data_IF_403603058164
#
_entry.id   IF_403603058164
#
_cell.length_a   1.000
_cell.length_b   1.000
_cell.length_c   1.000
_cell.angle_alpha   90.00
_cell.angle_beta   90.00
_cell.angle_gamma   90.00
#
_symmetry.space_group_name_H-M   'P 1'
#
loop_
_entity.id
_entity.type
_entity.pdbx_description
1 polymer ?
#
# COMPACT_ATOMS: atom_id res chain seq x y z
N UNK A 1 -32.34 -0.36 16.06
CA UNK A 1 -31.06 -1.21 15.85
C UNK A 1 -30.62 -1.12 17.58
N UNK A 2 -30.56 -2.93 17.64
CA UNK A 2 -30.14 -3.26 19.29
C UNK A 2 -28.63 -3.60 18.71
N UNK A 3 -27.71 -2.91 19.52
CA UNK A 3 -26.26 -3.06 19.97
C UNK A 3 -26.00 -4.44 20.60
N UNK A 4 -25.43 -5.44 20.02
CA UNK A 4 -25.27 -6.74 20.65
C UNK A 4 -24.05 -6.28 21.96
N UNK A 5 -24.65 -6.49 23.05
CA UNK A 5 -23.16 -6.26 24.24
C UNK A 5 -22.57 -7.69 24.74
N UNK A 6 -21.44 -8.00 23.56
CA UNK A 6 -21.08 -9.18 23.40
C UNK A 6 -20.86 -9.20 24.75
N UNK A 7 -19.83 -10.61 25.60
CA UNK A 7 -19.89 -10.74 27.10
C UNK A 7 -18.37 -10.41 27.14
N UNK A 8 -17.99 -9.18 27.50
CA UNK A 8 -16.77 -8.16 28.73
C UNK A 8 -16.82 -9.57 29.87
N UNK A 9 -15.68 -9.69 30.18
CA UNK A 9 -14.98 -10.00 31.34
C UNK A 9 -15.10 -11.98 32.05
N UNK A 10 -14.74 -12.56 30.62
CA UNK A 10 -14.27 -14.37 30.99
C UNK A 10 -12.93 -14.25 31.73
N UNK A 11 -11.66 -13.32 31.39
CA UNK A 11 -10.56 -13.72 32.45
C UNK A 11 -10.00 -12.80 33.21
N UNK A 12 -10.90 -11.71 33.82
CA UNK A 12 -10.97 -11.46 35.26
C UNK A 12 -11.25 -12.62 36.45
N UNK A 13 -12.75 -13.04 36.01
CA UNK A 13 -13.02 -14.29 36.65
C UNK A 13 -12.44 -15.48 36.45
N UNK A 14 -11.29 -15.76 35.85
CA UNK A 14 -10.50 -17.17 35.81
C UNK A 14 -9.73 -16.73 36.13
N UNK A 15 -8.74 -14.94 36.70
CA UNK A 15 -7.72 -14.95 37.38
C UNK A 15 -7.99 -15.29 38.85
N UNK A 16 -9.31 -14.40 39.41
CA UNK A 16 -10.07 -14.63 40.64
C UNK A 16 -10.37 -16.22 41.22
N UNK A 17 -10.07 -16.94 40.51
CA UNK A 17 -10.78 -18.11 40.60
C UNK A 17 -9.54 -18.94 41.18
N UNK A 18 -8.47 -18.70 39.91
CA UNK A 18 -6.98 -19.14 40.00
C UNK A 18 -6.37 -18.43 41.55
N UNK A 19 -6.63 -17.68 41.97
CA UNK A 19 -5.95 -17.12 43.32
C UNK A 19 -6.63 -17.38 44.12
N UNK A 20 -8.12 -17.88 44.43
CA UNK A 20 -8.56 -18.29 45.50
C UNK A 20 -7.62 -19.74 45.91
N UNK A 21 -7.78 -20.58 44.43
CA UNK A 21 -7.27 -21.97 44.56
C UNK A 21 -5.71 -22.22 45.03
N UNK A 22 -4.78 -21.73 44.59
CA UNK A 22 -3.60 -21.31 45.50
C UNK A 22 -3.60 -20.39 46.44
N UNK A 23 -5.16 -19.84 47.33
CA UNK A 23 -4.65 -19.52 48.75
C UNK A 23 -5.07 -20.83 49.48
N UNK A 24 -6.06 -21.85 49.23
CA UNK A 24 -6.68 -22.95 49.91
C UNK A 24 -5.39 -23.97 49.53
N UNK A 25 -4.68 -23.99 49.02
CA UNK A 25 -3.57 -24.93 48.75
C UNK A 25 -2.45 -24.92 49.69
N UNK A 26 -2.28 -22.98 50.11
CA UNK A 26 -1.10 -22.73 50.86
C UNK A 26 -1.48 -23.21 52.63
N UNK A 27 -2.97 -23.20 52.99
CA UNK A 27 -3.33 -22.99 53.66
C UNK A 27 -3.59 -24.48 54.91
N UNK A 28 -3.47 -25.48 54.39
CA UNK A 28 -3.34 -26.75 54.57
C UNK A 28 -1.98 -27.24 55.75
N UNK A 29 -0.84 -26.88 55.18
CA UNK A 29 0.38 -27.28 55.26
C UNK A 29 1.17 -26.77 57.30
N UNK A 30 0.25 -26.30 57.52
CA UNK A 30 0.43 -25.55 59.01
C UNK A 30 -0.01 -26.13 60.32
N UNK A 31 0.45 -27.58 60.70
CA UNK A 31 -0.18 -27.57 61.61
C UNK A 31 -0.13 -29.27 62.23
N UNK A 32 0.82 -30.13 62.55
CA UNK A 32 1.23 -31.03 63.11
C UNK A 32 2.47 -31.36 64.19
N UNK A 33 2.14 -31.15 65.47
CA UNK A 33 2.69 -31.30 66.26
C UNK A 33 3.80 -32.47 66.49
N UNK A 34 5.16 -32.43 66.32
CA UNK A 34 6.21 -34.06 66.96
C UNK A 34 5.45 -34.52 68.05
N UNK A 35 5.07 -35.47 68.32
CA UNK A 35 5.86 -36.42 69.19
C UNK A 35 6.10 -37.95 68.43
N UNK A 36 7.29 -38.25 69.39
CA UNK A 36 8.20 -39.04 68.88
C UNK A 36 7.87 -40.42 69.35
N UNK A 37 7.83 -41.22 68.55
CA UNK A 37 7.90 -42.96 69.17
C UNK A 37 9.18 -43.89 68.92
N UNK A 38 9.87 -44.57 69.39
CA UNK A 38 10.88 -44.81 69.20
C UNK A 38 11.00 -46.21 68.31
N UNK A 39 12.32 -46.07 67.63
CA UNK A 39 12.81 -47.41 67.41
C UNK A 39 12.17 -48.73 67.17
N UNK A 40 11.61 -49.26 66.23
CA UNK A 40 11.46 -50.48 66.35
C UNK A 40 10.85 -51.28 64.66
N UNK A 41 11.23 -50.72 63.83
CA UNK A 41 10.23 -51.26 62.49
C UNK A 41 11.22 -50.85 61.37
N UNK A 42 12.61 -51.43 60.91
CA UNK A 42 13.34 -51.17 59.58
C UNK A 42 12.64 -51.92 58.39
N UNK A 43 12.19 -53.17 58.41
CA UNK A 43 12.01 -54.29 57.52
C UNK A 43 10.65 -53.83 56.73
N UNK A 44 9.77 -52.73 57.08
CA UNK A 44 8.29 -51.85 56.13
C UNK A 44 8.26 -50.81 55.76
N UNK A 45 9.72 -50.16 55.95
CA UNK A 45 10.01 -49.02 55.17
C UNK A 45 10.61 -49.40 53.84
N UNK A 46 11.18 -50.29 53.40
CA UNK A 46 11.39 -50.96 52.16
C UNK A 46 9.99 -51.42 50.99
N UNK A 47 9.21 -51.94 51.46
CA UNK A 47 8.47 -52.27 50.68
C UNK A 47 7.55 -50.80 50.58
N UNK A 48 7.11 -50.21 51.51
CA UNK A 48 6.85 -48.26 51.08
C UNK A 48 7.07 -47.53 50.25
N UNK A 49 8.83 -47.98 50.20
CA UNK A 49 9.56 -46.88 48.74
C UNK A 49 9.41 -47.23 47.56
N UNK A 50 9.15 -48.69 46.90
CA UNK A 50 9.16 -49.59 46.22
C UNK A 50 7.27 -49.12 45.63
N UNK A 51 6.79 -49.30 46.29
CA UNK A 51 5.22 -48.91 46.44
C UNK A 51 4.79 -47.55 45.55
N UNK A 52 5.42 -46.46 46.40
CA UNK A 52 5.65 -45.65 45.95
C UNK A 52 5.93 -44.70 44.83
N UNK A 53 6.96 -45.66 44.38
CA UNK A 53 7.93 -45.27 43.52
C UNK A 53 7.18 -46.09 42.11
N UNK A 54 7.07 -47.07 42.10
CA UNK A 54 5.56 -47.36 41.36
C UNK A 54 4.10 -46.35 40.63
N UNK A 55 3.49 -46.04 42.29
CA UNK A 55 2.55 -45.23 41.43
C UNK A 55 3.07 -43.83 41.05
N UNK A 56 4.50 -43.49 41.60
CA UNK A 56 4.94 -42.07 41.03
C UNK A 56 5.21 -42.07 39.16
N UNK A 57 5.94 -43.34 39.05
CA UNK A 57 5.84 -43.93 37.07
C UNK A 57 4.31 -44.06 36.56
N UNK A 58 3.84 -44.56 37.57
CA UNK A 58 2.02 -44.78 37.17
C UNK A 58 1.79 -43.05 36.84
N UNK A 59 1.37 -41.65 37.56
CA UNK A 59 1.26 -40.45 37.80
C UNK A 59 2.04 -39.73 36.37
N UNK A 60 3.04 -40.18 36.37
CA UNK A 60 3.86 -39.65 35.41
C UNK A 60 3.73 -40.25 33.94
N UNK A 61 3.47 -41.16 33.97
CA UNK A 61 2.66 -42.28 32.40
C UNK A 61 2.02 -41.28 31.88
N UNK A 62 0.45 -41.42 33.16
CA UNK A 62 -0.93 -40.51 32.86
C UNK A 62 -0.70 -38.93 32.85
N UNK A 63 0.36 -38.55 33.58
CA UNK A 63 0.42 -37.14 33.19
C UNK A 63 0.95 -37.07 31.49
N UNK A 64 1.64 -37.65 30.69
CA UNK A 64 2.51 -37.54 29.65
C UNK A 64 1.51 -38.03 28.76
N UNK A 65 0.33 -38.79 28.97
CA UNK A 65 -1.03 -39.52 28.11
C UNK A 65 -1.94 -38.21 27.83
N UNK A 66 -1.55 -37.56 28.89
CA UNK A 66 -3.26 -36.37 29.03
C UNK A 66 -2.61 -35.28 28.32
N UNK A 67 -1.00 -34.83 28.83
CA UNK A 67 -0.72 -33.65 27.68
C UNK A 67 -0.23 -33.59 26.24
N UNK A 68 0.27 -35.42 26.12
CA UNK A 68 -0.31 -35.94 24.49
C UNK A 68 -1.35 -35.86 24.34
N UNK A 69 -2.55 -36.06 24.26
CA UNK A 69 -4.00 -35.96 24.34
C UNK A 69 -4.25 -34.28 24.27
N UNK A 70 -4.23 -34.05 24.64
CA UNK A 70 -3.85 -32.31 24.87
C UNK A 70 -3.21 -31.54 23.31
N UNK A 71 -1.99 -32.09 23.37
CA UNK A 71 -1.40 -31.60 21.75
C UNK A 71 -2.40 -32.04 21.07
N UNK A 72 -2.91 -33.03 20.53
CA UNK A 72 -3.94 -33.88 19.53
C UNK A 72 -4.78 -32.27 19.59
N UNK A 73 -5.49 -32.77 20.34
CA UNK A 73 -6.78 -31.65 20.43
C UNK A 73 -6.48 -29.90 20.11
N UNK A 74 -5.20 -29.43 20.44
CA UNK A 74 -4.47 -28.43 19.77
C UNK A 74 -4.90 -28.48 18.14
N UNK A 75 -3.86 -29.35 17.80
CA UNK A 75 -3.63 -29.62 16.64
C UNK A 75 -5.24 -29.63 16.02
N UNK A 76 -6.23 -30.58 16.19
CA UNK A 76 -7.32 -30.52 15.33
C UNK A 76 -8.05 -29.11 15.94
N UNK A 77 -8.06 -28.35 16.79
CA UNK A 77 -8.85 -27.03 16.96
C UNK A 77 -8.17 -25.90 15.74
N UNK A 78 -6.76 -26.05 15.26
CA UNK A 78 -6.06 -25.30 14.88
C UNK A 78 -6.53 -25.42 12.95
N UNK A 79 -6.21 -26.82 13.05
CA UNK A 79 -6.73 -27.12 11.72
C UNK A 79 -8.17 -27.05 11.31
N UNK A 80 -9.58 -27.08 12.25
CA UNK A 80 -10.70 -26.67 12.21
C UNK A 80 -11.05 -25.39 11.72
N UNK A 81 -9.61 -24.72 12.43
CA UNK A 81 -10.07 -22.86 12.10
C UNK A 81 -9.25 -22.58 10.95
N UNK A 82 -8.61 -23.26 10.49
CA UNK A 82 -8.09 -23.35 9.17
C UNK A 82 -8.73 -22.89 8.35
N UNK A 83 -9.43 -24.36 8.05
CA UNK A 83 -10.29 -24.82 7.06
C UNK A 83 -12.21 -23.88 7.31
N UNK A 84 -12.06 -23.20 8.99
CA UNK A 84 -13.43 -22.33 8.48
C UNK A 84 -12.90 -21.08 8.26
N UNK A 85 -11.64 -20.45 8.00
CA UNK A 85 -11.73 -19.41 7.99
C UNK A 85 -11.53 -19.58 6.35
N UNK A 86 -11.02 -20.46 5.43
CA UNK A 86 -11.20 -20.87 4.29
C UNK A 86 -12.69 -20.76 3.52
N UNK A 87 -13.28 -21.66 4.26
CA UNK A 87 -14.95 -21.81 3.71
C UNK A 87 -15.60 -20.05 3.96
N UNK A 88 -14.91 -19.49 4.93
CA UNK A 88 -15.88 -18.34 5.20
C UNK A 88 -14.88 -17.36 3.85
N UNK A 89 -14.06 -17.83 3.48
CA UNK A 89 -13.38 -17.02 2.47
C UNK A 89 -13.65 -17.24 0.89
N UNK A 90 -14.54 -18.49 0.92
CA UNK A 90 -14.84 -18.88 -0.34
C UNK A 90 -16.40 -18.60 -0.09
N UNK A 91 -17.13 -18.69 0.24
CA UNK A 91 -18.24 -17.86 0.88
C UNK A 91 -18.49 -16.60 0.42
N UNK A 92 -17.48 -15.44 1.04
CA UNK A 92 -17.51 -14.31 0.87
C UNK A 92 -17.05 -14.28 -0.12
N UNK A 93 -16.22 -14.86 -1.00
CA UNK A 93 -15.68 -14.79 -2.59
C UNK A 93 -17.43 -15.04 -3.54
N UNK A 94 -18.17 -15.82 -3.44
CA UNK A 94 -19.20 -16.46 -3.69
C UNK A 94 -20.12 -15.31 -3.49
N UNK A 95 -20.32 -14.82 -2.70
CA UNK A 95 -21.49 -13.80 -2.34
C UNK A 95 -21.24 -12.66 -3.09
N UNK A 96 -19.93 -11.79 -3.28
CA UNK A 96 -19.52 -11.10 -3.78
C UNK A 96 -19.45 -10.95 -5.60
N UNK A 97 -19.10 -12.52 -6.28
CA UNK A 97 -19.19 -12.53 -7.41
C UNK A 97 -20.74 -12.68 -7.55
N UNK A 98 -21.52 -13.17 -7.05
CA UNK A 98 -23.31 -12.63 -7.46
C UNK A 98 -23.90 -11.44 -7.16
N UNK A 99 -23.58 -10.86 -6.24
CA UNK A 99 -23.96 -9.13 -5.86
C UNK A 99 -23.24 -8.82 -6.88
N UNK A 100 -21.83 -8.84 -7.70
CA UNK A 100 -21.56 -8.17 -8.99
C UNK A 100 -22.17 -8.69 -10.16
N UNK A 101 -22.49 -9.98 -10.60
CA UNK A 101 -23.31 -10.25 -11.32
C UNK A 101 -24.99 -9.51 -11.67
N UNK A 102 -25.49 -9.44 -10.27
CA UNK A 102 -26.65 -8.65 -10.04
C UNK A 102 -26.71 -7.38 -10.49
N UNK A 103 -25.53 -6.53 -10.42
CA UNK A 103 -25.24 -5.42 -10.15
C UNK A 103 -25.43 -4.61 -11.78
N UNK A 104 -26.60 -3.91 -11.77
CA UNK A 104 -26.87 -3.53 -13.67
C UNK A 104 -25.91 -2.87 -13.95
N UNK A 105 -24.61 -2.32 -13.59
CA UNK A 105 -23.46 -2.15 -14.26
C UNK A 105 -22.79 -3.03 -14.61
N UNK A 106 -22.80 -4.43 -14.94
CA UNK A 106 -22.56 -5.30 -15.33
C UNK A 106 -23.11 -5.78 -16.56
N UNK A 107 -23.65 -5.13 -16.78
CA UNK A 107 -24.75 -5.53 -17.75
C UNK A 107 -24.64 -4.24 -19.29
N UNK A 108 -23.87 -3.24 -18.53
CA UNK A 108 -23.55 -1.81 -19.43
C UNK A 108 -22.51 -2.88 -21.04
N UNK A 109 -23.11 -2.27 -21.46
CA UNK A 109 -22.10 -2.76 -22.64
C UNK A 109 -20.44 -1.81 -22.66
N UNK A 110 -19.37 -2.54 -22.76
CA UNK A 110 -17.81 -2.43 -22.93
C UNK A 110 -17.70 -0.38 -23.49
N UNK A 111 -18.48 -0.10 -24.63
CA UNK A 111 -18.30 1.15 -25.13
C UNK A 111 -19.06 1.93 -24.15
N UNK A 112 -20.16 2.04 -23.31
CA UNK A 112 -20.30 2.62 -21.84
C UNK A 112 -19.69 2.69 -20.90
N UNK A 113 -19.55 1.42 -20.80
CA UNK A 113 -18.04 1.64 -19.38
C UNK A 113 -16.87 2.16 -19.83
N UNK A 114 -16.26 1.96 -20.82
CA UNK A 114 -14.94 3.04 -21.38
C UNK A 114 -15.22 4.43 -21.27
N UNK A 115 -16.42 4.79 -22.18
CA UNK A 115 -16.83 5.98 -22.03
C UNK A 115 -16.87 6.44 -20.03
N UNK A 116 -17.49 6.06 -19.65
CA UNK A 116 -17.54 6.45 -18.18
C UNK A 116 -16.30 6.47 -17.40
N UNK A 117 -15.03 5.17 -18.15
CA UNK A 117 -14.15 5.29 -17.27
C UNK A 117 -13.00 6.44 -17.57
N UNK A 118 -13.49 7.15 -19.06
CA UNK A 118 -12.72 8.42 -19.82
C UNK A 118 -13.62 9.41 -18.94
N UNK A 119 -14.18 9.54 -18.31
CA UNK A 119 -14.91 10.98 -17.89
C UNK A 119 -14.09 10.55 -16.63
N UNK A 120 -14.06 9.40 -15.69
CA UNK A 120 -13.66 9.37 -14.73
C UNK A 120 -12.26 9.73 -14.56
N UNK A 121 -11.40 9.59 -15.71
CA UNK A 121 -9.69 9.63 -15.57
C UNK A 121 -9.85 11.20 -15.48
N UNK A 122 -10.68 11.99 -16.52
CA UNK A 122 -10.51 13.50 -16.51
C UNK A 122 -10.52 14.02 -15.23
N UNK A 123 -11.14 13.35 -14.60
CA UNK A 123 -11.23 14.20 -13.57
C UNK A 123 -12.12 15.48 -13.07
N UNK A 124 -12.81 16.41 -12.31
CA UNK A 124 -13.26 17.37 -12.34
C UNK A 124 -12.02 18.27 -12.81
N UNK A 125 -12.62 19.45 -13.88
CA UNK A 125 -12.25 19.96 -14.28
C UNK A 125 -11.11 20.56 -13.59
N UNK A 126 -10.18 21.56 -13.90
CA UNK A 126 -8.66 21.41 -13.18
C UNK A 126 -8.67 23.00 -12.23
N UNK A 127 -9.49 23.68 -12.84
CA UNK A 127 -9.94 25.33 -12.33
C UNK A 127 -10.43 24.61 -10.09
N UNK A 128 -10.97 23.29 -9.98
CA UNK A 128 -11.51 23.10 -9.06
C UNK A 128 -10.47 23.18 -7.60
N UNK A 129 -9.28 22.91 -8.16
CA UNK A 129 -7.92 22.91 -7.29
C UNK A 129 -7.66 22.07 -6.27
N UNK A 130 -8.82 20.37 -6.37
CA UNK A 130 -8.98 19.46 -6.36
C UNK A 130 -7.74 18.21 -7.01
N UNK A 131 -6.41 17.89 -6.56
CA UNK A 131 -6.38 16.81 -7.91
C UNK A 131 -6.23 15.59 -7.25
N UNK A 132 -7.27 15.35 -6.43
CA UNK A 132 -7.11 13.77 -6.11
C UNK A 132 -7.70 12.32 -6.70
N UNK A 133 -8.09 13.39 -8.47
CA UNK A 133 -8.55 12.10 -9.35
C UNK A 133 -7.64 11.36 -9.75
N UNK A 134 -6.51 11.69 -10.20
CA UNK A 134 -4.94 10.94 -10.69
C UNK A 134 -5.22 9.42 -10.86
N UNK A 135 -5.34 8.89 -9.25
CA UNK A 135 -5.53 7.35 -9.13
C UNK A 135 -6.74 6.82 -9.69
N UNK A 136 -7.94 7.10 -10.50
CA UNK A 136 -8.52 6.92 -10.99
C UNK A 136 -9.32 5.95 -11.41
N UNK A 137 -7.92 5.60 -12.46
CA UNK A 137 -8.18 4.57 -13.55
C UNK A 137 -7.52 3.19 -12.28
N UNK A 138 -6.73 3.16 -11.76
CA UNK A 138 -5.80 2.09 -10.91
C UNK A 138 -6.95 1.57 -10.15
N UNK A 139 -8.37 2.98 -9.36
CA UNK A 139 -9.20 2.31 -8.59
C UNK A 139 -10.25 1.69 -9.39
N UNK A 140 -10.50 2.70 -10.39
CA UNK A 140 -11.51 1.27 -11.70
C UNK A 140 -11.03 -0.05 -11.80
N UNK A 141 -9.70 -0.22 -12.10
CA UNK A 141 -8.97 -1.81 -12.25
C UNK A 141 -9.30 -2.64 -11.37
N UNK A 142 -9.31 -1.87 -10.09
CA UNK A 142 -9.62 -2.66 -8.85
C UNK A 142 -10.73 -3.08 -8.42
N UNK A 143 -12.00 -2.66 -8.61
CA UNK A 143 -13.26 -2.61 -8.51
C UNK A 143 -13.87 -3.89 -8.44
N UNK A 144 -14.09 -4.57 -9.77
CA UNK A 144 -14.17 -5.72 -10.37
C UNK A 144 -13.67 -6.27 -11.53
N UNK A 145 -13.98 -7.70 -11.45
CA UNK A 145 -13.48 -8.37 -13.03
C UNK A 145 -13.40 -7.56 -14.11
N UNK A 146 -14.44 -7.73 -14.39
CA UNK A 146 -15.12 -6.82 -15.80
C UNK A 146 -14.88 -5.53 -15.75
N UNK A 147 -14.18 -4.45 -14.88
CA UNK A 147 -13.93 -3.69 -14.75
C UNK A 147 -12.62 -3.58 -15.06
N UNK A 148 -11.76 -4.51 -14.55
CA UNK A 148 -10.64 -4.78 -14.83
C UNK A 148 -10.09 -4.80 -16.21
N UNK A 149 -11.12 -5.62 -16.79
CA UNK A 149 -10.44 -6.36 -18.00
C UNK A 149 -10.88 -5.21 -19.28
N UNK A 150 -11.90 -4.14 -18.71
CA UNK A 150 -12.39 -3.18 -19.83
C UNK A 150 -11.38 -2.22 -20.00
N UNK A 151 -10.72 -1.90 -18.32
CA UNK A 151 -9.92 -1.14 -18.42
C UNK A 151 -8.62 -1.39 -19.00
N UNK A 152 -7.94 -2.44 -18.86
CA UNK A 152 -6.59 -2.90 -18.97
C UNK A 152 -6.87 -3.14 -20.69
N UNK A 153 -8.13 -3.64 -21.04
CA UNK A 153 -8.39 -3.65 -22.75
C UNK A 153 -8.27 -2.26 -23.31
N UNK A 154 -7.92 -1.27 -22.83
CA UNK A 154 -8.16 0.14 -23.32
C UNK A 154 -6.83 1.24 -22.95
N UNK A 155 -5.66 0.80 -23.69
CA UNK A 155 -4.09 1.20 -23.55
C UNK A 155 -4.34 2.98 -23.35
N UNK A 156 -5.45 3.84 -23.86
CA UNK A 156 -5.49 5.03 -24.07
C UNK A 156 -5.49 5.82 -22.62
N UNK A 157 -6.53 4.54 -21.66
CA UNK A 157 -7.06 5.31 -20.65
C UNK A 157 -5.98 5.25 -19.68
N UNK A 158 -4.43 4.45 -19.49
CA UNK A 158 -3.45 4.49 -19.16
C UNK A 158 -2.17 5.49 -19.57
N UNK A 159 -2.64 5.90 -21.25
CA UNK A 159 -1.78 7.31 -21.17
C UNK A 159 -1.67 8.37 -20.82
N UNK A 160 -2.17 8.75 -19.70
CA UNK A 160 -2.34 9.88 -19.64
C UNK A 160 -1.80 10.10 -17.46
N UNK A 161 -0.63 10.69 -17.40
CA UNK A 161 0.51 10.42 -16.10
C UNK A 161 0.58 12.21 -15.49
N UNK A 162 -0.88 11.79 -14.53
CA UNK A 162 -0.17 12.91 -13.38
C UNK A 162 0.83 12.27 -12.25
N UNK A 163 2.59 12.66 -12.63
CA UNK A 163 3.17 11.79 -11.71
C UNK A 163 3.19 12.14 -10.71
N UNK A 164 2.68 13.58 -10.18
CA UNK A 164 2.69 14.23 -8.35
C UNK A 164 1.68 13.45 -7.80
N UNK A 165 0.42 12.52 -8.26
CA UNK A 165 -0.02 11.20 -7.54
C UNK A 165 0.04 10.36 -7.64
N UNK A 166 1.10 9.84 -8.48
CA UNK A 166 1.44 8.07 -8.65
C UNK A 166 2.85 8.22 -8.19
N UNK A 167 2.82 6.89 -7.17
CA UNK A 167 3.97 6.38 -6.70
C UNK A 167 4.58 6.08 -7.92
N UNK A 168 5.93 5.60 -8.06
CA UNK A 168 7.01 5.09 -8.54
C UNK A 168 6.74 3.54 -9.43
N UNK A 169 6.01 2.85 -8.67
CA UNK A 169 5.02 1.67 -8.89
C UNK A 169 3.62 1.97 -10.16
N UNK A 170 2.99 2.88 -9.26
CA UNK A 170 1.78 2.82 -10.37
C UNK A 170 2.16 4.05 -11.49
N UNK A 171 3.56 4.46 -11.77
CA UNK A 171 3.62 5.25 -12.84
C UNK A 171 4.51 4.21 -13.74
N UNK A 172 5.03 3.00 -13.47
CA UNK A 172 5.59 2.10 -13.94
C UNK A 172 4.42 1.44 -14.78
N UNK A 173 3.41 1.31 -13.81
CA UNK A 173 1.77 0.19 -14.25
C UNK A 173 1.56 0.98 -15.27
N UNK A 174 1.10 2.30 -15.55
CA UNK A 174 0.42 3.48 -16.58
C UNK A 174 1.07 3.04 -17.64
N UNK A 175 2.65 3.23 -17.52
CA UNK A 175 3.59 3.19 -18.76
C UNK A 175 3.44 1.76 -19.50
N UNK A 176 3.48 0.56 -18.42
CA UNK A 176 3.35 -0.46 -19.28
C UNK A 176 1.79 -0.53 -19.80
N UNK A 177 0.87 -0.17 -19.30
CA UNK A 177 -0.54 -1.10 -19.49
C UNK A 177 -0.82 0.06 -21.03
N UNK A 178 -0.33 1.36 -21.01
CA UNK A 178 -0.52 2.24 -21.80
C UNK A 178 -0.24 1.75 -23.19
N UNK A 179 0.81 0.39 -23.29
CA UNK A 179 1.45 -0.25 -24.71
C UNK A 179 2.26 0.77 -25.84
N UNK A 180 1.96 0.85 -26.75
CA UNK A 180 2.62 2.00 -27.51
C UNK A 180 1.73 3.02 -27.60
N UNK A 181 0.62 3.76 -26.97
CA UNK A 181 0.05 5.12 -27.30
C UNK A 181 0.99 6.09 -26.87
N UNK A 182 1.45 6.45 -27.33
CA UNK A 182 2.19 8.13 -27.13
C UNK A 182 1.50 8.73 -25.39
N UNK A 183 2.90 8.47 -24.67
CA UNK A 183 2.26 9.27 -22.96
C UNK A 183 2.18 10.81 -23.42
N UNK A 184 0.73 11.20 -22.28
CA UNK A 184 1.11 12.60 -21.82
C UNK A 184 1.06 12.74 -20.56
N UNK A 185 1.98 13.36 -20.26
CA UNK A 185 2.77 13.51 -18.49
C UNK A 185 2.41 14.93 -18.20
N UNK A 186 2.29 15.03 -16.71
CA UNK A 186 1.81 16.01 -16.06
C UNK A 186 2.36 15.96 -15.16
N UNK A 187 3.96 17.04 -14.61
CA UNK A 187 4.60 16.92 -13.94
C UNK A 187 4.25 17.81 -13.19
N UNK A 188 3.79 17.82 -11.90
CA UNK A 188 3.81 18.93 -10.53
C UNK A 188 5.25 18.62 -9.90
N UNK A 189 5.76 19.58 -9.97
CA UNK A 189 6.93 19.29 -8.72
C UNK A 189 6.84 20.11 -7.86
N UNK A 190 7.22 19.64 -6.45
CA UNK A 190 7.16 19.57 -4.90
C UNK A 190 7.63 21.14 -4.72
N UNK A 191 6.45 22.06 -4.00
CA UNK A 191 6.54 23.05 -3.24
C UNK A 191 7.28 22.95 -1.93
N UNK A 192 8.11 23.59 -1.27
CA UNK A 192 8.56 23.23 -0.02
C UNK A 192 7.10 23.37 0.93
N UNK A 193 5.91 24.00 0.55
CA UNK A 193 4.82 23.93 1.38
C UNK A 193 4.15 22.92 1.35
N UNK A 194 3.94 21.66 -0.28
CA UNK A 194 2.95 21.19 -0.46
C UNK A 194 3.13 19.76 0.08
N UNK A 195 2.09 19.17 0.67
CA UNK A 195 2.08 17.90 1.14
C UNK A 195 1.19 16.97 -0.06
N UNK A 196 0.62 17.21 -0.86
CA UNK A 196 -0.40 16.54 -1.16
C UNK A 196 0.20 15.42 -2.69
N UNK A 197 2.26 15.64 -2.26
CA UNK A 197 3.45 14.87 -3.64
C UNK A 197 3.22 13.27 -2.83
N UNK A 198 2.02 12.07 -3.65
CA UNK A 198 2.72 11.07 -3.25
C UNK A 198 4.20 11.18 -3.35
N UNK A 199 4.78 10.37 -2.15
CA UNK A 199 6.32 9.98 -2.32
C UNK A 199 6.83 8.44 -3.32
N UNK A 200 7.50 9.40 -3.95
CA UNK A 200 7.99 7.63 -4.62
C UNK A 200 8.77 6.43 -4.34
N UNK A 201 9.66 7.16 -2.96
CA UNK A 201 10.11 6.12 -1.85
C UNK A 201 8.89 5.84 -1.45
N UNK A 202 8.34 4.38 -1.08
CA UNK A 202 7.69 3.82 -0.45
C UNK A 202 8.26 3.03 0.56
N UNK A 203 9.01 3.71 2.02
CA UNK A 203 9.08 2.71 3.16
C UNK A 203 9.20 3.80 3.71
N UNK A 204 7.99 3.67 4.80
CA UNK A 204 8.03 4.02 6.30
C UNK A 204 8.89 5.24 7.45
N UNK A 205 9.37 6.31 6.56
CA UNK A 205 10.55 6.74 7.12
C UNK A 205 9.54 8.53 8.20
N UNK A 206 9.61 8.82 8.63
CA UNK A 206 9.26 9.91 9.19
C UNK A 206 8.75 11.33 8.30
N UNK A 207 7.74 12.09 8.70
CA UNK A 207 7.40 13.51 8.40
C UNK A 207 8.54 14.55 8.22
N UNK A 208 9.22 14.59 6.98
CA UNK A 208 9.99 15.66 6.64
C UNK A 208 10.52 16.62 7.99
N UNK A 209 11.70 16.56 7.84
CA UNK A 209 12.26 17.82 8.18
C UNK A 209 13.09 18.36 6.96
N UNK A 210 13.14 19.26 6.05
CA UNK A 210 13.22 20.00 5.19
C UNK A 210 14.84 19.02 4.37
N UNK A 211 14.40 19.47 2.75
CA UNK A 211 14.85 19.53 1.32
C UNK A 211 15.71 18.50 0.82
N UNK A 212 16.24 17.85 0.77
CA UNK A 212 16.95 16.36 0.42
C UNK A 212 15.75 15.51 -0.19
N UNK A 213 14.85 15.68 0.26
CA UNK A 213 13.95 14.25 -0.03
C UNK A 213 12.58 15.23 -1.74
N UNK A 214 13.11 16.13 -1.74
CA UNK A 214 12.01 17.16 -2.98
C UNK A 214 13.06 17.02 -3.87
N UNK A 215 14.17 17.34 -4.02
CA UNK A 215 15.33 17.29 -4.68
C UNK A 215 15.64 15.86 -5.68
N UNK A 216 15.21 14.18 -4.85
CA UNK A 216 15.73 13.33 -5.02
C UNK A 216 13.86 12.66 -5.48
N UNK A 217 13.13 13.06 -5.46
CA UNK A 217 11.72 12.82 -5.69
C UNK A 217 11.73 13.37 -7.25
N UNK A 218 11.87 14.81 -7.37
CA UNK A 218 12.27 15.27 -8.76
C UNK A 218 12.86 14.72 -10.32
N UNK A 219 14.28 14.51 -9.01
CA UNK A 219 15.09 13.39 -10.04
C UNK A 219 14.55 11.95 -10.30
N UNK A 220 13.88 11.56 -9.49
CA UNK A 220 13.37 10.23 -10.00
C UNK A 220 11.98 10.04 -10.79
N UNK A 221 11.33 11.01 -10.82
CA UNK A 221 10.07 11.82 -11.53
C UNK A 221 10.81 11.88 -13.22
N UNK A 222 12.04 12.58 -13.06
CA UNK A 222 12.67 13.10 -13.83
C UNK A 222 13.52 12.00 -15.41
N UNK A 223 13.98 11.18 -13.94
CA UNK A 223 14.48 9.70 -14.82
C UNK A 223 13.35 8.67 -15.32
N UNK A 224 12.09 8.53 -14.51
CA UNK A 224 11.21 8.18 -15.20
C UNK A 224 10.85 8.74 -16.72
N UNK A 225 11.24 9.98 -16.73
CA UNK A 225 10.49 10.88 -17.89
C UNK A 225 11.38 10.40 -18.84
N UNK A 226 12.57 10.25 -18.51
CA UNK A 226 13.99 9.92 -19.05
C UNK A 226 14.19 8.92 -19.79
N UNK A 227 13.70 7.70 -19.31
CA UNK A 227 13.34 6.82 -19.34
C UNK A 227 12.14 6.39 -20.63
N UNK A 228 11.36 6.94 -20.78
CA UNK A 228 10.34 6.51 -21.65
C UNK A 228 10.26 8.19 -23.16
N UNK A 229 11.40 8.71 -22.92
CA UNK A 229 11.33 9.81 -23.87
C UNK A 229 10.87 9.71 -25.26
N UNK A 230 11.30 8.15 -25.70
CA UNK A 230 10.84 7.57 -27.48
C UNK A 230 9.17 7.57 -27.03
N UNK A 231 8.56 7.90 -25.88
CA UNK A 231 6.72 7.80 -25.90
C UNK A 231 6.21 9.00 -25.75
N UNK A 232 7.29 10.02 -24.92
CA UNK A 232 6.43 11.43 -24.60
C UNK A 232 5.82 11.95 -25.88
N UNK A 233 4.58 12.20 -26.21
CA UNK A 233 3.96 13.38 -26.91
C UNK A 233 3.97 14.49 -26.10
N UNK A 234 3.30 14.73 -24.81
CA UNK A 234 3.48 16.02 -24.52
C UNK A 234 3.95 16.05 -22.76
N UNK A 235 4.63 17.24 -22.82
CA UNK A 235 5.08 17.14 -21.07
C UNK A 235 4.40 18.61 -20.69
N UNK A 236 3.67 17.93 -19.54
CA UNK A 236 3.39 19.74 -18.72
C UNK A 236 4.11 19.71 -17.44
N UNK A 237 4.83 20.70 -17.48
CA UNK A 237 6.24 20.73 -16.31
C UNK A 237 4.88 22.05 -15.53
N UNK A 238 4.76 21.90 -13.97
CA UNK A 238 3.96 23.01 -13.11
C UNK A 238 5.37 23.14 -12.01
N UNK A 239 5.72 24.46 -11.77
CA UNK A 239 6.63 24.72 -11.27
C UNK A 239 6.40 26.20 -10.15
N UNK A 240 7.00 25.78 -9.14
CA UNK A 240 6.66 27.48 -8.23
C UNK A 240 7.74 28.22 -7.88
N UNK A 241 7.78 29.57 -8.02
CA UNK A 241 9.28 30.21 -8.55
C UNK A 241 10.46 30.36 -7.15
N UNK A 242 10.25 29.91 -6.30
CA UNK A 242 11.36 30.11 -5.53
C UNK A 242 12.53 28.57 -5.59
N UNK A 243 12.00 27.41 -6.39
CA UNK A 243 12.87 26.43 -6.46
C UNK A 243 13.78 26.80 -7.14
N UNK A 244 14.77 26.91 -7.45
CA UNK A 244 15.50 26.77 -8.45
C UNK A 244 15.93 25.47 -9.34
N UNK A 245 14.49 24.71 -9.47
CA UNK A 245 14.37 23.75 -10.52
C UNK A 245 15.18 23.66 -12.09
N UNK A 246 16.21 23.60 -12.10
CA UNK A 246 16.82 23.39 -13.38
C UNK A 246 15.71 22.68 -13.91
N UNK A 247 15.12 23.03 -15.36
CA UNK A 247 14.72 22.23 -16.46
C UNK A 247 15.84 20.88 -16.76
N UNK A 248 15.38 19.84 -16.91
CA UNK A 248 16.21 18.80 -17.02
C UNK A 248 16.75 19.01 -18.43
N UNK A 249 18.23 18.45 -18.12
CA UNK A 249 19.16 18.53 -19.68
C UNK A 249 18.69 18.13 -20.67
N UNK A 250 17.83 16.82 -20.91
CA UNK A 250 17.29 16.01 -21.70
C UNK A 250 16.18 16.93 -22.52
N UNK A 251 15.30 18.09 -21.55
CA UNK A 251 13.98 18.82 -22.68
C UNK A 251 14.81 19.49 -23.51
N UNK A 252 16.75 20.33 -22.73
CA UNK A 252 17.17 20.77 -23.63
C UNK A 252 17.76 20.43 -24.60
N UNK A 253 19.02 19.42 -24.76
CA UNK A 253 19.73 18.59 -25.54
C UNK A 253 18.82 18.24 -26.62
N UNK A 254 17.66 18.00 -26.76
CA UNK A 254 16.81 17.49 -28.35
C UNK A 254 16.64 16.43 -28.45
N UNK A 255 16.79 15.72 -27.19
CA UNK A 255 16.40 14.06 -26.67
C UNK A 255 15.43 13.98 -26.83
N UNK A 256 14.46 14.14 -26.45
CA UNK A 256 13.05 14.39 -26.79
C UNK A 256 12.16 14.48 -28.02
N UNK A 257 12.90 13.33 -29.45
CA UNK A 257 12.70 13.25 -30.41
C UNK A 257 10.59 13.48 -30.83
N UNK A 258 10.02 12.71 -30.06
CA UNK A 258 8.51 12.34 -29.98
C UNK A 258 8.09 13.32 -29.49
N UNK A 259 8.51 14.40 -28.37
CA UNK A 259 7.79 15.45 -28.03
C UNK A 259 7.11 16.48 -28.93
N UNK A 260 5.99 16.49 -28.79
CA UNK A 260 5.04 17.34 -29.66
C UNK A 260 4.31 18.67 -28.94
N UNK A 261 4.53 18.96 -27.48
CA UNK A 261 4.34 19.86 -26.81
C UNK A 261 4.67 19.36 -25.82
N UNK A 262 5.59 21.17 -25.08
CA UNK A 262 5.92 21.08 -23.93
C UNK A 262 5.48 22.46 -23.14
N UNK A 263 4.73 22.00 -22.16
CA UNK A 263 3.94 23.31 -21.79
C UNK A 263 4.75 23.67 -20.25
N UNK A 264 4.93 24.90 -19.86
CA UNK A 264 5.29 25.53 -18.56
C UNK A 264 4.59 26.27 -17.56
N UNK A 265 4.49 25.80 -16.78
CA UNK A 265 3.55 26.96 -15.96
C UNK A 265 4.56 27.29 -15.15
N UNK A 266 4.78 28.43 -14.44
CA UNK A 266 4.72 29.21 -13.06
C UNK A 266 4.13 30.07 -12.33
N UNK A 267 3.95 29.28 -10.92
CA UNK A 267 3.12 30.32 -10.12
C UNK A 267 1.30 30.59 -10.97
N UNK A 268 1.04 29.35 -12.17
CA UNK A 268 -0.14 29.65 -12.30
C UNK A 268 -0.02 30.90 -13.87
N UNK A 269 0.85 31.18 -13.96
CA UNK A 269 1.72 32.13 -15.23
C UNK A 269 2.13 30.70 -15.96
N UNK A 270 1.30 30.23 -17.38
CA UNK A 270 1.35 29.52 -18.27
C UNK A 270 2.16 29.99 -19.28
N UNK A 271 3.61 29.19 -19.68
CA UNK A 271 4.16 29.81 -21.16
C UNK A 271 3.74 28.48 -21.82
N UNK A 272 3.02 28.40 -22.67
CA UNK A 272 3.11 27.34 -23.77
C UNK A 272 4.20 27.65 -25.08
N UNK A 273 4.73 26.28 -25.37
CA UNK A 273 5.12 26.67 -26.17
C UNK A 273 5.02 25.26 -27.16
N UNK A 274 3.89 25.59 -27.85
CA UNK A 274 4.26 23.98 -29.37
C UNK A 274 5.19 24.42 -30.22
N UNK A 275 6.17 23.12 -30.06
CA UNK A 275 7.18 23.62 -30.33
C UNK A 275 7.37 22.16 -32.01
N UNK A 276 7.27 23.02 -33.01
CA UNK A 276 7.79 22.40 -34.33
C UNK A 276 9.48 22.10 -33.96
N UNK A 277 9.72 20.95 -32.91
CA UNK A 277 11.35 21.45 -32.42
C UNK A 277 11.56 20.61 -34.07
N UNK A 278 12.43 21.35 -34.82
CA UNK A 278 13.53 21.03 -35.42
C UNK A 278 14.42 21.73 -34.49
N UNK A 279 15.51 20.56 -34.74
CA UNK A 279 16.75 20.46 -33.74
C UNK A 279 17.50 21.66 -34.52
N UNK A 280 17.38 22.82 -34.00
CA UNK A 280 18.43 23.97 -33.90
C UNK A 280 19.51 24.20 -32.53
N UNK A 281 20.33 24.91 -32.77
CA UNK A 281 21.24 25.14 -31.51
C UNK A 281 21.10 25.95 -31.14
N UNK A 282 20.62 25.74 -29.47
CA UNK A 282 20.66 26.45 -28.87
C UNK A 282 21.12 27.74 -28.60
N UNK A 283 20.59 28.73 -29.03
CA UNK A 283 21.40 30.44 -28.91
C UNK A 283 21.23 31.04 -27.39
N UNK A 284 22.47 31.21 -26.63
CA UNK A 284 22.43 31.74 -25.21
C UNK A 284 22.50 33.38 -25.55
N UNK A 285 21.22 34.18 -24.93
CA UNK A 285 21.34 35.38 -24.75
C UNK A 285 21.20 35.58 -23.19
N UNK A 286 22.64 36.78 -23.00
CA UNK A 286 22.55 37.01 -21.44
C UNK A 286 21.91 38.33 -21.50
N UNK A 287 20.55 38.73 -20.62
CA UNK A 287 20.43 39.80 -20.37
C UNK A 287 20.52 39.94 -18.47
N UNK A 288 20.98 40.87 -17.93
CA UNK A 288 21.26 41.06 -16.96
C UNK A 288 20.41 41.03 -16.05
N UNK A 289 20.19 40.46 -14.45
CA UNK A 289 18.95 41.03 -13.74
C UNK A 289 17.88 40.04 -13.35
N UNK A 290 17.55 39.48 -14.24
CA UNK A 290 16.46 38.29 -14.21
C UNK A 290 17.11 36.96 -15.34
N UNK A 291 17.16 35.91 -14.69
CA UNK A 291 17.31 35.18 -15.56
C UNK A 291 15.95 34.43 -16.14
N UNK A 292 15.71 34.97 -17.29
CA UNK A 292 14.76 34.67 -18.41
C UNK A 292 15.39 33.61 -19.13
N UNK A 293 15.05 32.13 -19.13
CA UNK A 293 15.54 31.67 -20.18
C UNK A 293 14.58 31.43 -21.30
N UNK A 294 15.49 32.49 -22.17
CA UNK A 294 14.63 32.76 -23.69
C UNK A 294 15.16 30.87 -24.27
N UNK A 295 14.14 30.44 -24.79
CA UNK A 295 14.07 29.45 -26.00
C UNK A 295 13.46 29.83 -27.04
N UNK A 296 14.32 29.92 -27.81
CA UNK A 296 14.48 30.60 -29.18
C UNK A 296 13.74 29.05 -29.88
N UNK A 297 11.88 28.81 -30.06
CA UNK A 297 11.47 28.36 -30.93
C UNK A 297 11.85 28.84 -32.46
N UNK A 298 12.13 28.29 -33.30
CA UNK A 298 11.72 28.78 -34.88
C UNK A 298 10.73 28.05 -34.97
N UNK A 299 9.46 29.29 -35.06
CA UNK A 299 8.47 28.87 -36.14
C UNK A 299 8.90 28.70 -37.44
N UNK A 300 8.78 27.69 -38.44
CA UNK A 300 8.64 27.30 -39.55
C UNK A 300 7.56 27.51 -40.13
N UNK A 301 7.48 28.69 -40.97
CA UNK A 301 5.76 28.71 -41.76
C UNK A 301 5.91 27.97 -42.67
N UNK A 302 4.61 27.70 -42.84
CA UNK A 302 4.22 26.49 -43.75
C UNK A 302 4.02 26.95 -45.19
#
# INVERSE_FOLDING_TARGET
MQTDDGPKNTLSEVKAAANELIRTMKGVTSGCRADTPQASSQRSKGESLAVMKRRMEEEMLQSKKNRDQLRTQEQELLQLRAQLEEAFRLAEKQLNETRNAMAYVTHLPRSILLEIFRWASLGPAPQAGRTKNHRTIIAISRTCASWRKTALASPALWATLHLAALSGPEATLHAKNSGEIPLRIYLRLPDIYNYDIVSWKSSSGPRLEFCPVAKQECEHRFGFCEAHLDRISSLSLEYRSNTSVSVPSWVIKGKARKLASLTMTQNGSTTSHQALFQAGPVQRKTATRTKQYYYCFKHVPN
#
